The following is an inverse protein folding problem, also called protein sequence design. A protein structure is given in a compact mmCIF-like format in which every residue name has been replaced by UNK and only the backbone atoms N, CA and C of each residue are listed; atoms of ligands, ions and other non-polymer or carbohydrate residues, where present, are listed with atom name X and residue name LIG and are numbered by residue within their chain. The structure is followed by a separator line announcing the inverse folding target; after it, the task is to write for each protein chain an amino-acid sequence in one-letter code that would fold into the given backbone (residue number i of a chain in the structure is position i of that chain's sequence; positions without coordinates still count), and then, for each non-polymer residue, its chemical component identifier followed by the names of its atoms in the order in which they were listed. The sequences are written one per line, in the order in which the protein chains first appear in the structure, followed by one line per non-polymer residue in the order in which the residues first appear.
data_IF_477117189170
#
_entry.id   IF_477117189170
#
_cell.length_a   1.000
_cell.length_b   1.000
_cell.length_c   1.000
_cell.angle_alpha   90.00
_cell.angle_beta   90.00
_cell.angle_gamma   90.00
#
_symmetry.space_group_name_H-M   'P 1'
#
loop_
_entity.id
_entity.type
_entity.pdbx_description
1 polymer ?
#
# COMPACT_ATOMS: atom_id res chain seq x y z
N UNK A 1 -1.95 -22.12 -3.47
CA UNK A 1 -0.38 -21.58 -3.52
C UNK A 1 -0.95 -20.66 -2.44
N UNK A 2 -0.05 -20.73 -1.41
CA UNK A 2 -0.12 -19.74 -0.03
C UNK A 2 0.56 -18.60 0.07
N UNK A 3 -0.19 -17.55 0.01
CA UNK A 3 1.17 -16.05 0.22
C UNK A 3 1.20 -15.90 1.61
N UNK A 4 2.45 -15.55 1.63
CA UNK A 4 2.94 -15.01 2.75
C UNK A 4 3.70 -13.32 2.82
N UNK A 5 3.64 -13.14 4.16
CA UNK A 5 4.07 -11.44 4.44
C UNK A 5 4.68 -11.69 5.33
N UNK A 6 6.03 -10.70 5.15
CA UNK A 6 7.17 -10.68 6.20
C UNK A 6 7.84 -9.37 6.14
N UNK A 7 8.62 -8.75 6.93
CA UNK A 7 9.62 -7.62 7.28
C UNK A 7 10.70 -7.83 6.05
N UNK A 8 11.39 -7.50 4.97
CA UNK A 8 11.82 -7.41 4.39
C UNK A 8 13.93 -7.41 5.46
N UNK A 9 14.61 -8.21 4.68
CA UNK A 9 16.16 -8.01 5.53
C UNK A 9 17.12 -7.69 4.86
N UNK A 10 17.82 -7.20 5.15
CA UNK A 10 18.79 -6.90 3.93
C UNK A 10 19.33 -8.43 2.95
N UNK A 11 19.43 -9.43 3.76
CA UNK A 11 19.79 -10.51 2.28
C UNK A 11 18.45 -10.53 1.55
N UNK A 12 17.47 -10.13 1.53
CA UNK A 12 16.20 -10.04 0.21
C UNK A 12 16.59 -8.98 -0.49
N UNK A 13 17.62 -8.43 -0.87
CA UNK A 13 17.66 -6.93 -1.58
C UNK A 13 18.15 -7.10 -3.05
N UNK A 14 18.83 -8.27 -3.24
CA UNK A 14 18.97 -8.73 -4.63
C UNK A 14 17.55 -9.69 -5.20
N UNK A 15 17.18 -10.41 -4.49
CA UNK A 15 15.85 -10.88 -4.65
C UNK A 15 14.32 -9.90 -5.16
N UNK A 16 14.70 -8.95 -3.83
CA UNK A 16 13.26 -7.98 -4.27
C UNK A 16 13.77 -6.84 -5.62
N UNK A 17 14.82 -6.46 -6.15
CA UNK A 17 15.41 -5.91 -6.76
C UNK A 17 14.91 -6.80 -8.51
N UNK A 18 14.86 -8.30 -8.46
CA UNK A 18 14.05 -8.46 -9.07
C UNK A 18 12.93 -8.51 -9.67
N UNK A 19 12.44 -9.13 -8.15
CA UNK A 19 10.89 -9.51 -8.43
C UNK A 19 10.32 -7.82 -8.90
N UNK A 20 10.97 -6.56 -8.15
CA UNK A 20 10.59 -5.28 -8.85
C UNK A 20 10.64 -5.03 -10.11
N UNK A 21 12.22 -5.28 -10.57
CA UNK A 21 12.40 -5.28 -12.18
C UNK A 21 11.39 -6.14 -12.71
N UNK A 22 11.22 -7.35 -12.82
CA UNK A 22 9.64 -8.05 -13.69
C UNK A 22 8.77 -7.81 -13.43
N UNK A 23 8.15 -6.67 -12.06
CA UNK A 23 7.36 -6.27 -12.04
C UNK A 23 7.09 -4.96 -13.34
N UNK A 24 8.09 -3.85 -13.03
CA UNK A 24 7.80 -2.76 -13.78
C UNK A 24 7.62 -2.89 -14.94
N UNK A 25 8.97 -4.02 -15.67
CA UNK A 25 8.82 -4.29 -16.91
C UNK A 25 7.47 -5.00 -17.71
N UNK A 26 6.97 -5.40 -17.34
CA UNK A 26 5.42 -5.86 -17.35
C UNK A 26 4.48 -4.73 -17.69
N UNK A 27 4.87 -3.35 -17.36
CA UNK A 27 3.34 -2.71 -17.39
C UNK A 27 3.68 -1.97 -19.15
N UNK A 28 5.13 -2.22 -19.59
CA UNK A 28 4.65 -2.04 -21.30
C UNK A 28 3.69 -3.05 -22.02
N UNK A 29 2.97 -4.06 -21.46
CA UNK A 29 1.78 -4.79 -21.83
C UNK A 29 0.84 -3.74 -21.54
N UNK A 30 0.64 -3.17 -20.29
CA UNK A 30 -0.20 -2.30 -19.77
C UNK A 30 -0.34 -0.80 -20.06
N UNK A 31 -0.14 -0.63 -20.96
CA UNK A 31 0.33 1.25 -21.74
C UNK A 31 1.22 2.18 -21.03
N UNK A 32 2.64 1.30 -20.30
CA UNK A 32 3.58 2.60 -20.34
C UNK A 32 4.22 2.81 -21.71
N UNK A 33 4.70 4.17 -21.29
CA UNK A 33 5.40 4.82 -22.17
C UNK A 33 6.94 4.30 -22.26
N UNK A 34 7.48 4.35 -23.54
CA UNK A 34 8.90 4.06 -24.09
C UNK A 34 9.57 2.21 -23.86
N UNK A 35 10.66 2.23 -23.68
CA UNK A 35 10.93 0.94 -23.69
C UNK A 35 10.68 0.29 -21.74
N UNK A 36 10.85 -1.22 -21.36
CA UNK A 36 10.52 -1.77 -20.17
C UNK A 36 11.65 -0.43 -19.45
N UNK A 37 10.99 -0.24 -18.03
CA UNK A 37 11.45 0.58 -17.40
C UNK A 37 10.78 0.86 -15.90
N UNK A 38 10.64 1.38 -15.12
CA UNK A 38 10.00 1.77 -13.91
C UNK A 38 10.27 2.81 -12.86
N UNK A 39 10.10 3.42 -11.66
CA UNK A 39 10.26 4.29 -10.84
C UNK A 39 11.82 4.77 -10.88
N UNK A 40 12.16 5.86 -10.08
CA UNK A 40 13.64 5.05 -9.65
C UNK A 40 14.08 4.14 -8.82
N UNK A 41 15.27 3.85 -8.75
CA UNK A 41 15.92 2.43 -8.25
C UNK A 41 14.62 1.11 -8.02
N UNK A 42 13.91 1.01 -8.68
CA UNK A 42 13.00 0.02 -9.18
C UNK A 42 14.29 -1.41 -9.02
N UNK A 43 15.13 -1.49 -10.07
CA UNK A 43 16.02 -2.26 -10.02
C UNK A 43 17.36 -2.49 -9.46
N UNK A 44 17.53 -1.64 -8.43
CA UNK A 44 18.65 -1.51 -7.62
C UNK A 44 18.05 -2.31 -6.35
N UNK A 45 19.23 -3.08 -5.92
CA UNK A 45 19.41 -3.92 -4.55
C UNK A 45 19.71 -2.70 -3.71
N UNK A 46 20.95 -1.96 -3.71
CA UNK A 46 21.10 -0.81 -2.87
C UNK A 46 19.89 -0.02 -2.36
N UNK A 47 19.12 -0.21 -3.68
CA UNK A 47 18.19 1.21 -3.06
C UNK A 47 16.87 0.65 -2.66
N UNK A 48 17.02 -0.73 -2.60
CA UNK A 48 15.92 -1.73 -1.79
C UNK A 48 16.59 -1.71 -0.29
N UNK A 49 17.91 -1.83 -0.20
CA UNK A 49 18.38 -1.55 1.34
C UNK A 49 18.19 -0.24 1.88
N UNK A 50 18.18 1.28 1.29
CA UNK A 50 18.09 2.37 1.82
C UNK A 50 16.80 2.25 2.34
N UNK A 51 15.55 1.90 1.57
CA UNK A 51 14.21 1.53 1.60
C UNK A 51 13.78 0.84 2.91
N UNK A 52 14.55 -0.29 3.23
CA UNK A 52 14.44 -0.94 4.29
C UNK A 52 15.33 0.09 5.85
N UNK A 53 15.56 1.09 5.48
CA UNK A 53 15.91 1.71 6.62
C UNK A 53 15.28 3.08 7.01
N UNK A 54 14.65 3.53 6.20
CA UNK A 54 13.89 4.97 6.25
C UNK A 54 12.43 4.37 6.07
N UNK A 55 11.62 3.09 5.59
CA UNK A 55 10.55 2.74 5.36
C UNK A 55 10.47 1.76 6.12
N UNK A 56 8.69 0.60 6.20
CA UNK A 56 8.66 0.00 6.42
C UNK A 56 8.50 -1.34 5.29
N UNK A 57 9.21 -2.15 4.90
CA UNK A 57 9.27 -2.50 3.80
C UNK A 57 9.21 -4.08 3.87
N UNK A 58 8.02 -4.57 3.35
CA UNK A 58 7.38 -5.92 3.60
C UNK A 58 8.07 -7.02 2.40
N UNK A 59 8.35 -8.04 2.48
CA UNK A 59 8.47 -9.20 1.27
C UNK A 59 7.04 -9.82 1.02
N UNK A 60 6.57 -10.39 -0.28
CA UNK A 60 5.67 -11.19 -0.34
C UNK A 60 6.46 -12.42 -0.89
N UNK A 61 5.93 -13.40 -0.37
CA UNK A 61 6.62 -14.59 -1.04
C UNK A 61 5.25 -15.74 -0.71
N UNK A 62 6.07 -16.79 -1.82
CA UNK A 62 5.32 -17.97 -2.05
C UNK A 62 6.68 -19.34 -1.55
N UNK A 63 6.21 -19.94 -0.62
CA UNK A 63 7.28 -20.64 -0.08
C UNK A 63 8.12 -19.56 0.55
N UNK A 64 9.64 -20.13 -0.01
CA UNK A 64 10.79 -19.14 0.45
C UNK A 64 11.11 -18.54 -0.78
N UNK A 65 10.33 -17.95 -1.59
CA UNK A 65 10.51 -17.33 -3.27
C UNK A 65 9.73 -16.17 -2.63
N UNK A 66 10.35 -15.20 -2.92
CA UNK A 66 10.80 -13.29 -2.70
C UNK A 66 9.86 -13.92 -4.44
N UNK A 67 8.86 -13.31 -4.09
CA UNK A 67 8.04 -12.71 -5.67
C UNK A 67 7.35 -11.29 -5.55
N UNK A 68 7.51 -10.61 -4.75
CA UNK A 68 6.88 -8.88 -4.54
C UNK A 68 7.17 -8.42 -3.12
N UNK A 69 7.14 -6.96 -3.28
CA UNK A 69 7.44 -6.37 -1.81
C UNK A 69 6.05 -4.98 -1.59
N UNK A 70 5.86 -4.52 -0.96
CA UNK A 70 5.31 -3.35 -0.53
C UNK A 70 6.34 -2.49 0.31
N UNK A 71 6.62 -1.03 0.57
CA UNK A 71 6.69 -0.10 1.08
C UNK A 71 5.94 1.14 1.59
N UNK A 72 5.71 0.96 3.30
CA UNK A 72 4.94 2.00 3.44
C UNK A 72 5.61 2.70 4.59
N UNK A 73 4.91 4.20 3.85
CA UNK A 73 6.07 4.97 4.43
C UNK A 73 4.76 5.69 5.59
N UNK A 74 5.16 5.97 6.95
CA UNK A 74 4.44 6.86 7.99
C UNK A 74 4.50 8.71 7.90
N UNK A 75 3.51 9.02 7.29
CA UNK A 75 3.48 10.53 7.16
C UNK A 75 3.28 11.12 8.19
N UNK A 76 1.79 10.60 8.97
CA UNK A 76 1.70 11.23 10.18
C UNK A 76 1.00 10.55 10.89
N UNK A 77 0.77 10.76 12.70
CA UNK A 77 -0.63 9.90 13.12
C UNK A 77 -1.11 8.76 12.55
N UNK A 78 -1.63 7.95 12.31
CA UNK A 78 -2.33 6.91 12.09
C UNK A 78 -2.41 7.44 10.09
N UNK A 79 -1.55 8.04 9.93
CA UNK A 79 -1.76 8.12 8.09
C UNK A 79 -0.68 7.74 7.38
N UNK A 80 -0.63 6.74 6.51
CA UNK A 80 0.29 6.09 5.60
C UNK A 80 0.30 6.38 4.08
N UNK A 81 1.36 6.05 3.14
CA UNK A 81 1.69 6.11 1.73
C UNK A 81 2.15 4.67 1.69
N UNK A 82 1.11 4.25 0.93
CA UNK A 82 1.79 2.92 0.48
C UNK A 82 3.27 4.03 -1.09
N UNK A 83 4.21 3.70 -0.70
CA UNK A 83 4.73 4.26 -1.50
C UNK A 83 5.30 3.13 -2.68
N UNK A 84 5.16 1.77 -2.63
CA UNK A 84 5.31 0.77 -3.79
C UNK A 84 4.60 -0.21 -3.26
N UNK A 85 4.37 -0.75 -4.56
CA UNK A 85 3.47 -2.30 -4.00
C UNK A 85 3.92 -2.76 -5.53
N UNK A 86 4.66 -4.04 -5.62
CA UNK A 86 5.07 -4.60 -7.12
C UNK A 86 4.93 -6.58 -6.60
N UNK A 87 4.27 -7.05 -7.58
CA UNK A 87 4.22 -8.57 -7.86
C UNK A 87 5.15 -8.88 -8.95
N UNK A 88 6.06 -9.92 -9.21
CA UNK A 88 6.69 -10.47 -9.98
C UNK A 88 5.84 -10.97 -11.63
N UNK A 89 5.98 -10.97 -13.09
CA UNK A 89 5.44 -10.87 -13.80
C UNK A 89 4.54 -12.62 -13.61
N UNK A 90 5.59 -13.50 -13.23
CA UNK A 90 4.97 -14.79 -13.45
C UNK A 90 3.28 -14.98 -12.37
N UNK A 91 3.69 -13.68 -11.50
CA UNK A 91 2.45 -14.11 -10.18
C UNK A 91 1.44 -12.91 -10.04
N UNK A 92 1.29 -12.38 -11.68
CA UNK A 92 0.49 -11.13 -11.54
C UNK A 92 -1.21 -11.68 -11.61
N UNK A 93 -2.01 -11.13 -11.70
CA UNK A 93 -3.11 -11.17 -11.96
C UNK A 93 -4.06 -12.69 -11.31
N UNK A 94 -3.38 -12.93 -9.78
CA UNK A 94 -3.58 -13.93 -9.19
C UNK A 94 -4.82 -13.34 -7.54
N UNK A 95 -4.55 -12.14 -7.83
CA UNK A 95 -5.23 -12.19 -6.53
C UNK A 95 -4.33 -11.66 -5.24
N UNK A 96 -3.20 -11.55 -5.43
CA UNK A 96 -2.23 -11.16 -4.92
C UNK A 96 -1.91 -9.75 -4.00
N UNK A 97 -2.63 -8.89 -5.19
CA UNK A 97 -2.29 -7.32 -4.56
C UNK A 97 -3.54 -7.06 -3.34
N UNK A 98 -4.92 -7.84 -3.47
CA UNK A 98 -5.84 -8.08 -2.62
C UNK A 98 -5.36 -8.36 -1.07
N UNK A 99 -4.89 -9.81 -1.56
CA UNK A 99 -3.92 -10.17 0.31
C UNK A 99 -2.95 -9.47 0.83
N UNK A 100 -2.38 -9.02 0.06
CA UNK A 100 -1.31 -7.74 -0.21
C UNK A 100 -2.08 -6.38 0.65
N UNK A 101 -3.14 -5.84 0.25
CA UNK A 101 -4.09 -5.32 1.26
C UNK A 101 -4.52 -5.87 2.65
N UNK A 102 -5.10 -6.87 2.46
CA UNK A 102 -5.91 -7.28 3.63
C UNK A 102 -4.72 -7.38 4.50
N UNK A 103 -3.23 -7.44 4.31
CA UNK A 103 -2.20 -7.95 5.08
C UNK A 103 -2.20 -6.50 5.78
N UNK A 104 -2.11 -5.23 4.93
CA UNK A 104 -1.56 -3.90 5.47
C UNK A 104 -2.81 -3.43 6.22
N UNK A 105 -4.47 -3.95 5.85
CA UNK A 105 -5.58 -3.41 6.90
C UNK A 105 -5.14 -4.35 8.33
N UNK A 106 -4.77 -5.46 8.07
CA UNK A 106 -4.43 -6.02 9.40
C UNK A 106 -3.27 -5.51 10.55
N UNK A 107 -2.10 -5.17 9.65
CA UNK A 107 -1.15 -4.72 10.32
C UNK A 107 -1.25 -3.11 10.91
N UNK A 108 -1.91 -2.72 10.30
CA UNK A 108 -1.96 -1.20 10.88
C UNK A 108 -3.41 -0.95 11.21
N UNK A 109 -3.56 -1.15 12.03
CA UNK A 109 -5.56 -1.60 12.33
C UNK A 109 -6.08 -0.26 12.76
N UNK A 110 -5.17 1.13 12.94
CA UNK A 110 -5.88 1.74 13.74
C UNK A 110 -5.33 2.86 12.74
N UNK A 111 -4.80 2.48 11.38
CA UNK A 111 -4.65 3.42 10.00
C UNK A 111 -6.17 4.84 9.74
N UNK A 112 -6.03 5.67 9.47
CA UNK A 112 -7.01 6.75 9.13
C UNK A 112 -7.35 6.97 7.98
N UNK A 113 -6.13 7.15 7.49
CA UNK A 113 -5.87 7.13 6.29
C UNK A 113 -4.68 6.38 5.31
N UNK A 114 -5.23 6.13 4.01
CA UNK A 114 -3.74 5.77 3.30
C UNK A 114 -3.71 6.41 2.04
N UNK A 115 -3.04 6.88 1.67
CA UNK A 115 -2.57 7.18 -0.22
C UNK A 115 -1.42 6.56 -1.00
N UNK A 116 -1.75 7.01 -1.76
CA UNK A 116 -1.12 6.57 -3.29
C UNK A 116 -0.97 7.04 -4.21
N UNK A 117 0.01 6.73 -5.24
CA UNK A 117 0.33 7.36 -6.47
C UNK A 117 0.20 6.22 -7.58
N UNK A 118 -0.25 6.27 -9.03
CA UNK A 118 0.49 5.40 -10.08
C UNK A 118 0.26 6.72 -10.94
N UNK A 119 1.00 5.75 -12.49
CA UNK A 119 0.95 6.59 -13.51
C UNK A 119 -0.06 6.90 -13.98
N UNK A 120 -0.56 7.87 -14.31
CA UNK A 120 -1.58 8.24 -15.20
C UNK A 120 -2.39 6.91 -16.50
N UNK A 121 -1.07 6.81 -17.12
CA UNK A 121 -1.64 5.72 -18.22
C UNK A 121 -1.95 4.47 -17.80
N UNK A 122 -1.75 4.22 -16.35
CA UNK A 122 -1.49 2.92 -15.80
C UNK A 122 -2.83 2.16 -15.16
N UNK A 123 -4.21 2.51 -16.58
CA UNK A 123 -5.40 2.25 -16.24
C UNK A 123 -5.59 0.96 -15.10
N UNK A 124 -4.57 -0.38 -15.84
CA UNK A 124 -5.12 -1.83 -14.61
C UNK A 124 -4.90 -1.40 -13.02
N UNK A 125 -3.75 -0.55 -12.76
CA UNK A 125 -3.10 0.03 -11.37
C UNK A 125 -4.71 0.95 -10.95
N UNK A 126 -5.34 1.66 -11.90
CA UNK A 126 -5.91 2.63 -11.09
C UNK A 126 -7.21 2.28 -11.11
N UNK A 127 -7.54 1.19 -12.02
CA UNK A 127 -8.97 0.51 -11.76
C UNK A 127 -8.66 -0.47 -10.34
N UNK A 128 -7.85 -1.27 -10.20
CA UNK A 128 -7.03 -1.74 -9.08
C UNK A 128 -7.49 -1.16 -7.80
N UNK A 129 -6.99 0.13 -7.92
CA UNK A 129 -6.79 0.59 -6.61
C UNK A 129 -8.11 1.21 -6.05
N UNK A 130 -9.36 1.85 -7.26
CA UNK A 130 -10.60 1.74 -6.69
C UNK A 130 -11.17 0.55 -6.21
N UNK A 131 -10.99 -0.32 -6.79
CA UNK A 131 -12.15 -1.78 -6.17
C UNK A 131 -11.49 -2.02 -4.70
N UNK A 132 -10.22 -1.57 -4.36
CA UNK A 132 -9.60 -2.23 -2.86
C UNK A 132 -10.19 -0.69 -2.18
N UNK A 133 -10.42 0.07 -2.46
CA UNK A 133 -11.42 1.10 -1.80
C UNK A 133 -11.00 2.61 -1.52
N UNK A 134 -9.99 3.09 -2.90
CA UNK A 134 -9.35 4.71 -2.58
C UNK A 134 -10.19 5.12 -3.78
N UNK A 135 -10.12 6.56 -3.54
CA UNK A 135 -10.67 7.30 -4.52
C UNK A 135 -9.27 7.86 -5.00
N UNK A 136 -9.91 8.57 -6.18
CA UNK A 136 -8.96 9.12 -6.77
C UNK A 136 -9.45 11.20 -6.50
N UNK A 137 -8.13 11.35 -5.77
CA UNK A 137 -8.18 13.19 -5.29
C UNK A 137 -7.26 13.83 -5.93
N UNK A 138 -6.87 13.84 -7.06
CA UNK A 138 -6.01 14.59 -7.98
C UNK A 138 -4.76 13.91 -8.62
N UNK A 139 -4.13 14.71 -9.31
CA UNK A 139 -2.93 14.39 -9.97
C UNK A 139 -1.74 15.22 -9.37
N UNK A 140 -0.56 15.01 -9.78
CA UNK A 140 0.98 15.55 -9.11
C UNK A 140 1.47 15.86 -10.37
N UNK A 141 2.87 16.85 -10.05
CA UNK A 141 3.22 17.94 -11.04
C UNK A 141 4.07 16.52 -12.31
N UNK A 142 3.66 15.23 -12.07
CA UNK A 142 4.64 14.38 -12.98
C UNK A 142 4.16 13.57 -13.61
N UNK A 143 2.18 14.03 -13.98
CA UNK A 143 1.69 13.36 -14.30
C UNK A 143 1.28 11.97 -13.63
N UNK A 144 1.41 12.24 -12.06
CA UNK A 144 0.71 10.49 -11.42
C UNK A 144 -0.81 11.09 -10.78
N UNK A 145 -1.61 10.02 -10.69
CA UNK A 145 -2.88 10.26 -10.01
C UNK A 145 -3.01 9.56 -8.87
N UNK A 146 -3.10 10.88 -7.64
CA UNK A 146 -3.14 10.31 -6.02
C UNK A 146 -4.19 9.86 -5.95
N UNK A 147 -4.34 9.19 -5.02
CA UNK A 147 -5.57 7.87 -4.85
C UNK A 147 -5.36 8.15 -2.83
N UNK A 148 -6.68 8.12 -1.99
CA UNK A 148 -7.10 8.32 -0.86
C UNK A 148 -7.86 7.19 -0.58
N UNK A 149 -7.39 6.47 0.47
CA UNK A 149 -8.67 5.98 1.21
C UNK A 149 -8.86 6.48 2.90
N UNK A 150 -9.67 6.82 3.19
CA UNK A 150 -9.74 7.35 4.78
C UNK A 150 -10.69 6.05 5.29
N UNK A 151 -10.58 5.75 6.72
CA UNK A 151 -11.06 4.71 7.40
C UNK A 151 -12.04 5.26 8.30
N UNK A 152 -13.13 5.09 8.36
CA UNK A 152 -13.88 5.29 9.87
C UNK A 152 -13.20 5.09 11.07
N UNK A 153 -13.00 5.87 12.02
CA UNK A 153 -13.03 5.36 12.86
C UNK A 153 -14.11 4.30 13.44
N UNK A 154 -13.25 3.37 13.53
CA UNK A 154 -14.52 2.27 14.09
C UNK A 154 -14.50 1.91 15.45
N UNK A 155 -14.39 2.81 16.06
CA UNK A 155 -14.33 2.93 17.29
C UNK A 155 -15.21 1.90 17.98
N UNK A 156 -14.60 0.96 17.98
CA UNK A 156 -15.21 0.37 18.86
C UNK A 156 -16.05 0.30 19.19
N UNK A 157 -16.93 1.35 18.78
CA UNK A 157 -17.65 1.36 19.07
C UNK A 157 -17.90 1.62 19.89
N UNK A 158 -17.68 1.55 20.43
CA UNK A 158 -18.63 1.84 20.84
C UNK A 158 -18.85 2.56 21.74
N UNK A 159 -18.77 2.33 22.22
CA UNK A 159 -19.49 3.04 22.71
C UNK A 159 -19.60 4.21 22.80
N UNK A 160 -19.25 4.58 23.06
CA UNK A 160 -19.51 4.71 22.54
C UNK A 160 -20.19 6.03 23.41
N UNK A 161 -20.41 6.07 22.72
CA UNK A 161 -20.80 7.01 22.79
C UNK A 161 -21.46 7.44 23.39
N UNK A 162 -21.73 6.25 23.87
CA UNK A 162 -22.35 6.58 24.68
C UNK A 162 -22.12 7.11 25.63
N UNK A 163 -21.24 7.33 26.03
CA UNK A 163 -20.44 8.24 26.91
C UNK A 163 -20.98 9.09 26.95
N UNK A 164 -21.06 10.00 25.65
CA UNK A 164 -21.10 10.73 25.39
C UNK A 164 -22.56 11.12 25.87
N UNK A 165 -23.07 10.04 25.71
CA UNK A 165 -24.47 10.22 26.55
C UNK A 165 -24.63 10.70 27.45
N UNK A 166 -23.78 9.94 28.65
CA UNK A 166 -23.61 10.30 29.50
C UNK A 166 -23.72 11.97 29.78
N UNK A 167 -23.00 12.30 29.19
CA UNK A 167 -23.28 13.70 29.26
C UNK A 167 -24.48 14.38 29.25
N UNK A 168 -24.92 13.84 29.08
CA UNK A 168 -26.03 14.63 28.44
C UNK A 168 -26.41 14.88 29.83
N UNK A 169 -26.70 14.63 30.43
CA UNK A 169 -27.49 15.02 31.67
C UNK A 169 -27.58 16.00 32.16
N UNK A 170 -27.45 16.31 32.02
CA UNK A 170 -26.77 16.59 32.57
C UNK A 170 -28.23 17.60 32.98
N UNK A 171 -28.19 17.99 32.97
CA UNK A 171 -28.62 18.02 32.89
C UNK A 171 -29.08 18.72 33.66
N UNK A 172 -29.32 18.84 33.94
CA UNK A 172 -29.99 19.00 34.50
C UNK A 172 -30.46 19.68 35.31
N UNK A 173 -30.13 20.24 35.26
CA UNK A 173 -30.87 20.57 35.91
C UNK A 173 -31.14 21.32 36.45
N UNK A 174 -31.44 21.54 36.71
CA UNK A 174 -31.90 22.19 37.50
C UNK A 174 -32.43 22.98 37.73
N UNK A 175 -32.49 23.10 38.10
CA UNK A 175 -32.78 23.47 38.55
C UNK A 175 -33.57 23.90 39.18
#
# INVERSE_FOLDING_TARGET
MEIQFRKAKPSDVEALAQASKSAFHEDVKYGAPGPPGGPPGYDSAAWQKRMMGIAEYYTILVGEQIIGGMIVFRKATREYELGRIFVTAAYQNQGIGTQAFDFLWQTYPLAKRWTLGTPKWNRRTRHFYAKVGFTEIGEDAHGGVLFERRIAAKIGGSPIPSASDAASPHSGTRG
#
